data_IF_858828400452
#
_entry.id   IF_858828400452
#
_cell.length_a   1.000
_cell.length_b   1.000
_cell.length_c   1.000
_cell.angle_alpha   90.00
_cell.angle_beta   90.00
_cell.angle_gamma   90.00
#
_symmetry.space_group_name_H-M   'P 1'
#
loop_
_entity.id
_entity.type
_entity.pdbx_description
1 polymer ?
2 non-polymer ?
3 water ?
#
# COMPACT_ATOMS: atom_id res chain seq x y z
N UNK A 31 -13.52 20.06 -5.49
CA UNK A 31 -13.22 20.03 -4.06
C UNK A 31 -14.38 19.44 -3.25
N UNK A 32 -15.60 19.89 -3.55
CA UNK A 32 -16.78 19.25 -2.96
C UNK A 32 -16.89 17.80 -3.41
N UNK A 33 -16.50 17.52 -4.66
CA UNK A 33 -16.44 16.14 -5.13
C UNK A 33 -15.51 15.31 -4.27
N UNK A 34 -14.34 15.85 -3.95
CA UNK A 34 -13.35 15.12 -3.19
C UNK A 34 -13.82 14.88 -1.76
N UNK A 35 -14.42 15.90 -1.11
CA UNK A 35 -14.90 15.71 0.25
C UNK A 35 -16.03 14.69 0.30
N UNK A 36 -16.89 14.70 -0.71
CA UNK A 36 -17.96 13.72 -0.79
C UNK A 36 -17.41 12.29 -0.85
N UNK A 37 -16.34 12.10 -1.62
CA UNK A 37 -15.74 10.78 -1.73
C UNK A 37 -15.09 10.37 -0.42
N UNK A 38 -14.25 11.25 0.14
CA UNK A 38 -13.59 10.93 1.41
C UNK A 38 -14.62 10.59 2.49
N UNK A 39 -15.75 11.31 2.49
CA UNK A 39 -16.76 11.11 3.50
C UNK A 39 -17.73 9.98 3.22
N UNK A 40 -17.48 9.19 2.20
CA UNK A 40 -18.39 8.13 1.79
C UNK A 40 -18.34 6.91 2.70
N UNK A 41 -17.26 6.71 3.44
CA UNK A 41 -16.93 5.43 4.05
C UNK A 41 -16.90 5.57 5.58
N UNK A 42 -17.51 4.61 6.27
CA UNK A 42 -17.34 4.47 7.72
C UNK A 42 -16.61 3.18 8.06
N UNK A 43 -15.88 3.20 9.18
CA UNK A 43 -15.00 2.10 9.58
C UNK A 43 -15.48 1.47 10.89
N UNK A 44 -15.16 0.18 11.05
CA UNK A 44 -15.57 -0.55 12.25
C UNK A 44 -14.64 -0.22 13.42
N UNK A 45 -14.91 -0.83 14.58
CA UNK A 45 -14.17 -0.51 15.80
C UNK A 45 -12.72 -1.01 15.73
N UNK A 46 -12.44 -2.09 14.98
CA UNK A 46 -11.06 -2.54 14.86
C UNK A 46 -10.21 -1.51 14.13
N UNK A 47 -10.72 -1.01 13.00
CA UNK A 47 -9.99 0.02 12.26
C UNK A 47 -9.78 1.25 13.11
N UNK A 48 -10.80 1.62 13.90
CA UNK A 48 -10.67 2.76 14.80
C UNK A 48 -9.56 2.53 15.82
N UNK A 49 -9.46 1.32 16.37
CA UNK A 49 -8.35 1.01 17.25
C UNK A 49 -7.00 1.13 16.56
N UNK A 50 -6.92 0.64 15.30
CA UNK A 50 -5.65 0.73 14.57
C UNK A 50 -5.26 2.18 14.32
N UNK A 51 -6.24 3.04 13.97
CA UNK A 51 -5.94 4.45 13.73
C UNK A 51 -5.43 5.14 14.98
N UNK A 52 -6.05 4.84 16.12
CA UNK A 52 -5.59 5.38 17.39
C UNK A 52 -4.11 5.04 17.61
N UNK A 53 -3.74 3.77 17.36
CA UNK A 53 -2.34 3.37 17.55
C UNK A 53 -1.42 4.05 16.55
N UNK A 54 -1.90 4.29 15.31
CA UNK A 54 -1.09 4.97 14.32
C UNK A 54 -0.72 6.38 14.78
N UNK A 55 -1.67 7.12 15.34
CA UNK A 55 -1.34 8.49 15.74
C UNK A 55 -0.40 8.51 16.95
N UNK A 56 -0.51 7.52 17.84
CA UNK A 56 0.38 7.44 19.00
C UNK A 56 1.84 7.29 18.59
N UNK A 57 2.11 6.43 17.60
CA UNK A 57 3.49 6.17 17.18
C UNK A 57 3.90 7.15 16.10
N UNK A 58 3.04 8.12 15.80
CA UNK A 58 3.38 9.10 14.78
C UNK A 58 3.48 8.53 13.39
N UNK A 59 2.83 7.41 13.12
CA UNK A 59 2.81 6.81 11.79
C UNK A 59 1.57 7.27 11.03
N UNK A 60 1.73 7.54 9.75
CA UNK A 60 0.59 7.85 8.91
C UNK A 60 -0.38 6.68 8.82
N UNK A 61 -1.51 6.96 8.18
CA UNK A 61 -2.52 5.94 7.92
C UNK A 61 -3.35 6.45 6.76
N UNK A 62 -3.66 5.57 5.81
CA UNK A 62 -4.45 6.01 4.68
C UNK A 62 -5.85 6.36 5.16
N UNK A 63 -6.51 7.27 4.44
CA UNK A 63 -7.88 7.63 4.74
C UNK A 63 -8.79 6.45 4.46
N UNK A 64 -9.97 6.43 5.10
CA UNK A 64 -10.95 5.38 4.79
C UNK A 64 -11.27 5.25 3.32
N UNK A 65 -11.40 6.36 2.60
CA UNK A 65 -11.73 6.26 1.17
C UNK A 65 -10.56 5.69 0.37
N UNK A 66 -9.31 6.00 0.76
CA UNK A 66 -8.19 5.30 0.15
C UNK A 66 -8.26 3.80 0.48
N UNK A 67 -8.61 3.47 1.73
CA UNK A 67 -8.70 2.07 2.10
C UNK A 67 -9.71 1.31 1.25
N UNK A 68 -10.88 1.91 1.02
CA UNK A 68 -11.91 1.27 0.19
C UNK A 68 -11.39 1.04 -1.22
N UNK A 69 -10.58 1.98 -1.72
CA UNK A 69 -10.00 1.82 -3.05
C UNK A 69 -8.98 0.68 -3.04
N UNK A 70 -8.16 0.59 -1.99
CA UNK A 70 -7.20 -0.51 -1.92
C UNK A 70 -7.91 -1.85 -1.90
N UNK A 71 -9.03 -1.93 -1.20
CA UNK A 71 -9.80 -3.18 -1.14
C UNK A 71 -10.35 -3.54 -2.52
N UNK A 72 -10.90 -2.56 -3.22
CA UNK A 72 -11.38 -2.79 -4.57
C UNK A 72 -10.25 -3.27 -5.47
N UNK A 73 -9.07 -2.63 -5.38
CA UNK A 73 -8.00 -2.99 -6.31
C UNK A 73 -7.41 -4.36 -5.97
N UNK A 74 -7.35 -4.70 -4.67
CA UNK A 74 -6.90 -6.04 -4.31
C UNK A 74 -7.85 -7.09 -4.84
N UNK A 75 -9.15 -6.83 -4.74
CA UNK A 75 -10.14 -7.76 -5.26
C UNK A 75 -10.03 -7.88 -6.78
N UNK A 76 -9.84 -6.77 -7.48
CA UNK A 76 -9.67 -6.81 -8.93
C UNK A 76 -8.40 -7.55 -9.32
N UNK A 77 -7.35 -7.39 -8.52
CA UNK A 77 -6.06 -7.96 -8.86
C UNK A 77 -6.01 -9.48 -8.69
N UNK A 78 -7.03 -10.09 -8.10
CA UNK A 78 -6.99 -11.51 -7.84
C UNK A 78 -6.84 -11.82 -6.37
N UNK A 79 -6.02 -11.03 -5.68
CA UNK A 79 -6.03 -11.04 -4.22
C UNK A 79 -5.45 -12.29 -3.56
N UNK A 80 -4.44 -12.91 -4.16
CA UNK A 80 -3.84 -14.10 -3.59
C UNK A 80 -2.49 -13.80 -2.93
N UNK A 81 -1.69 -12.94 -3.54
CA UNK A 81 -0.41 -12.53 -2.98
C UNK A 81 -0.28 -11.03 -3.16
N UNK A 82 -0.28 -10.31 -2.03
CA UNK A 82 -0.22 -8.86 -1.98
C UNK A 82 0.99 -8.48 -1.13
N UNK A 83 1.80 -7.55 -1.62
CA UNK A 83 2.96 -7.07 -0.88
C UNK A 83 2.76 -5.60 -0.52
N UNK A 84 3.13 -5.25 0.71
CA UNK A 84 2.96 -3.88 1.22
C UNK A 84 4.28 -3.35 1.74
N UNK A 85 4.65 -2.16 1.30
CA UNK A 85 5.86 -1.47 1.75
C UNK A 85 5.43 -0.36 2.69
N UNK A 86 5.64 -0.57 4.00
CA UNK A 86 5.23 0.39 5.00
C UNK A 86 3.96 -0.01 5.75
N UNK A 87 4.10 -0.95 6.68
CA UNK A 87 2.94 -1.52 7.36
C UNK A 87 2.23 -0.49 8.21
N UNK A 88 2.97 0.43 8.82
CA UNK A 88 2.41 1.30 9.83
C UNK A 88 1.83 0.49 10.97
N UNK A 89 0.69 0.97 11.49
CA UNK A 89 -0.12 0.26 12.47
C UNK A 89 -1.18 -0.65 11.85
N UNK A 90 -1.10 -0.92 10.54
CA UNK A 90 -1.96 -1.93 9.94
C UNK A 90 -3.26 -1.44 9.35
N UNK A 91 -3.46 -0.13 9.23
CA UNK A 91 -4.72 0.37 8.69
C UNK A 91 -4.87 -0.05 7.22
N UNK A 92 -3.87 0.28 6.39
CA UNK A 92 -3.90 -0.15 4.98
C UNK A 92 -3.95 -1.66 4.85
N UNK A 93 -3.23 -2.39 5.72
CA UNK A 93 -3.26 -3.84 5.63
C UNK A 93 -4.63 -4.44 5.89
N UNK A 94 -5.36 -3.89 6.87
CA UNK A 94 -6.71 -4.37 7.15
C UNK A 94 -7.62 -4.15 5.95
N UNK A 95 -7.48 -3.01 5.28
CA UNK A 95 -8.30 -2.73 4.11
C UNK A 95 -7.94 -3.67 2.97
N UNK A 96 -6.65 -3.87 2.73
CA UNK A 96 -6.22 -4.79 1.69
C UNK A 96 -6.73 -6.22 1.96
N UNK A 97 -6.59 -6.67 3.20
CA UNK A 97 -7.03 -8.02 3.54
C UNK A 97 -8.53 -8.20 3.32
N UNK A 98 -9.34 -7.17 3.55
CA UNK A 98 -10.77 -7.33 3.30
C UNK A 98 -11.12 -7.49 1.82
N UNK A 99 -10.18 -7.26 0.91
CA UNK A 99 -10.46 -7.49 -0.49
C UNK A 99 -9.70 -8.66 -1.07
N UNK A 100 -8.93 -9.35 -0.24
CA UNK A 100 -8.15 -10.50 -0.70
C UNK A 100 -8.92 -11.79 -0.48
N UNK A 101 -8.45 -12.85 -1.11
CA UNK A 101 -9.06 -14.16 -0.94
C UNK A 101 -8.77 -14.72 0.44
N UNK A 102 -9.58 -15.71 0.84
CA UNK A 102 -9.39 -16.36 2.12
C UNK A 102 -8.00 -16.95 2.23
N UNK A 103 -7.54 -17.60 1.18
CA UNK A 103 -6.22 -18.20 1.12
C UNK A 103 -5.13 -17.20 0.77
N UNK A 104 -5.46 -15.91 0.67
CA UNK A 104 -4.48 -14.93 0.24
C UNK A 104 -3.51 -14.60 1.36
N UNK A 105 -2.32 -14.15 0.97
CA UNK A 105 -1.25 -13.81 1.91
C UNK A 105 -0.83 -12.37 1.67
N UNK A 106 -0.98 -11.54 2.69
CA UNK A 106 -0.47 -10.18 2.69
C UNK A 106 0.93 -10.22 3.28
N UNK A 107 1.93 -9.92 2.46
CA UNK A 107 3.30 -9.76 2.92
C UNK A 107 3.53 -8.28 3.14
N UNK A 108 3.74 -7.87 4.38
CA UNK A 108 3.91 -6.45 4.65
C UNK A 108 5.25 -6.22 5.35
N UNK A 109 5.88 -5.09 5.01
CA UNK A 109 7.28 -4.85 5.33
C UNK A 109 7.37 -3.53 6.09
N UNK A 110 8.04 -3.54 7.24
CA UNK A 110 8.29 -2.28 7.92
C UNK A 110 9.67 -2.32 8.55
N UNK A 111 10.31 -1.15 8.56
CA UNK A 111 11.61 -1.02 9.22
C UNK A 111 11.47 -0.99 10.74
N UNK A 112 10.27 -0.76 11.27
CA UNK A 112 10.08 -0.59 12.72
C UNK A 112 9.41 -1.81 13.32
N UNK A 113 10.11 -2.63 14.10
CA UNK A 113 9.44 -3.77 14.74
C UNK A 113 8.26 -3.35 15.62
N UNK A 114 8.31 -2.15 16.20
CA UNK A 114 7.19 -1.70 17.03
C UNK A 114 5.93 -1.49 16.20
N UNK A 115 6.07 -0.97 14.98
CA UNK A 115 4.89 -0.81 14.12
C UNK A 115 4.34 -2.17 13.72
N UNK A 116 5.24 -3.11 13.38
CA UNK A 116 4.83 -4.46 13.04
C UNK A 116 4.06 -5.11 14.19
N UNK A 117 4.52 -4.91 15.42
CA UNK A 117 3.81 -5.49 16.57
C UNK A 117 2.41 -4.92 16.67
N UNK A 118 2.26 -3.62 16.49
CA UNK A 118 0.93 -3.01 16.53
C UNK A 118 0.06 -3.51 15.38
N UNK A 119 0.63 -3.62 14.18
CA UNK A 119 -0.15 -4.13 13.06
C UNK A 119 -0.60 -5.57 13.30
N UNK A 120 0.33 -6.42 13.78
CA UNK A 120 -0.03 -7.81 14.07
C UNK A 120 -1.18 -7.88 15.09
N UNK A 121 -1.21 -6.97 16.05
CA UNK A 121 -2.30 -6.95 17.02
C UNK A 121 -3.62 -6.64 16.33
N UNK A 122 -3.61 -5.65 15.44
CA UNK A 122 -4.84 -5.29 14.74
C UNK A 122 -5.32 -6.44 13.88
N UNK A 123 -4.41 -7.08 13.14
CA UNK A 123 -4.79 -8.24 12.34
C UNK A 123 -5.39 -9.33 13.23
N UNK A 124 -4.82 -9.54 14.41
CA UNK A 124 -5.35 -10.52 15.34
C UNK A 124 -6.76 -10.12 15.80
N UNK A 125 -6.94 -8.85 16.17
CA UNK A 125 -8.26 -8.41 16.64
C UNK A 125 -9.33 -8.56 15.56
N UNK A 126 -8.94 -8.44 14.28
CA UNK A 126 -9.86 -8.60 13.17
C UNK A 126 -10.19 -10.05 12.86
N UNK A 127 -9.55 -11.00 13.54
CA UNK A 127 -9.77 -12.39 13.21
C UNK A 127 -9.01 -12.88 12.01
N UNK A 128 -7.96 -12.18 11.57
CA UNK A 128 -7.21 -12.63 10.41
C UNK A 128 -6.37 -13.84 10.81
N UNK A 129 -6.63 -14.97 10.15
CA UNK A 129 -5.81 -16.15 10.30
C UNK A 129 -4.34 -15.84 10.14
N UNK A 130 -3.50 -16.43 11.00
CA UNK A 130 -2.07 -16.09 10.99
C UNK A 130 -1.37 -16.47 9.70
N UNK A 131 -1.92 -17.41 8.94
CA UNK A 131 -1.32 -17.80 7.67
C UNK A 131 -1.67 -16.84 6.54
N UNK A 132 -2.55 -15.87 6.77
CA UNK A 132 -2.88 -14.87 5.77
C UNK A 132 -1.98 -13.65 5.83
N UNK A 133 -1.10 -13.54 6.82
CA UNK A 133 -0.20 -12.41 6.89
C UNK A 133 1.22 -12.91 7.10
N UNK A 134 2.15 -12.23 6.47
CA UNK A 134 3.57 -12.46 6.62
C UNK A 134 4.20 -11.09 6.85
N UNK A 135 4.67 -10.85 8.06
CA UNK A 135 5.24 -9.55 8.42
C UNK A 135 6.75 -9.68 8.43
N UNK A 136 7.42 -8.73 7.79
CA UNK A 136 8.86 -8.82 7.62
C UNK A 136 9.48 -7.54 8.14
N UNK A 137 10.40 -7.69 9.09
CA UNK A 137 11.11 -6.56 9.68
C UNK A 137 12.36 -6.26 8.87
N UNK A 138 12.49 -5.04 8.37
CA UNK A 138 13.70 -4.64 7.67
C UNK A 138 13.45 -3.49 6.72
N UNK A 139 14.54 -3.02 6.13
CA UNK A 139 14.49 -2.01 5.08
C UNK A 139 13.89 -2.61 3.82
N UNK A 140 12.83 -2.01 3.31
CA UNK A 140 12.14 -2.59 2.17
C UNK A 140 12.99 -2.56 0.89
N UNK A 141 13.95 -1.64 0.77
CA UNK A 141 14.83 -1.67 -0.40
C UNK A 141 15.56 -3.00 -0.50
N UNK A 142 15.88 -3.62 0.62
CA UNK A 142 16.51 -4.93 0.63
C UNK A 142 15.52 -6.08 0.59
N UNK A 143 14.41 -5.99 1.35
CA UNK A 143 13.45 -7.09 1.37
C UNK A 143 12.90 -7.37 -0.01
N UNK A 144 12.49 -6.32 -0.74
CA UNK A 144 11.80 -6.53 -2.02
C UNK A 144 12.65 -7.35 -2.98
N UNK A 145 13.96 -7.08 -3.03
CA UNK A 145 14.86 -7.84 -3.89
C UNK A 145 14.79 -9.34 -3.62
N UNK A 146 14.47 -9.74 -2.38
CA UNK A 146 14.44 -11.15 -2.04
C UNK A 146 13.12 -11.82 -2.38
N UNK A 147 12.08 -11.06 -2.72
CA UNK A 147 10.78 -11.65 -3.06
C UNK A 147 10.76 -12.02 -4.54
N UNK A 148 9.94 -13.02 -4.88
CA UNK A 148 10.04 -13.68 -6.17
C UNK A 148 9.40 -12.86 -7.28
N UNK A 149 10.13 -12.69 -8.39
CA UNK A 149 9.62 -11.95 -9.53
C UNK A 149 8.31 -12.53 -10.03
N UNK A 150 7.46 -11.64 -10.56
CA UNK A 150 6.18 -12.02 -11.17
C UNK A 150 5.39 -13.02 -10.32
N UNK A 151 5.31 -12.75 -9.00
CA UNK A 151 4.58 -13.64 -8.11
C UNK A 151 3.48 -12.95 -7.30
N UNK A 152 3.23 -11.65 -7.53
CA UNK A 152 2.35 -10.87 -6.68
C UNK A 152 1.24 -10.23 -7.50
N UNK A 153 0.04 -10.21 -6.93
CA UNK A 153 -1.13 -9.62 -7.58
C UNK A 153 -1.25 -8.12 -7.36
N UNK A 154 -0.75 -7.62 -6.24
CA UNK A 154 -0.80 -6.20 -5.97
C UNK A 154 0.40 -5.84 -5.10
N UNK A 155 1.05 -4.73 -5.44
CA UNK A 155 2.13 -4.16 -4.64
C UNK A 155 1.70 -2.76 -4.22
N UNK A 156 1.63 -2.51 -2.91
CA UNK A 156 1.22 -1.22 -2.37
C UNK A 156 2.41 -0.54 -1.71
N UNK A 157 2.69 0.70 -2.12
CA UNK A 157 3.90 1.42 -1.73
C UNK A 157 3.48 2.60 -0.88
N UNK A 158 3.82 2.59 0.39
CA UNK A 158 3.41 3.64 1.31
C UNK A 158 4.41 3.81 2.45
N UNK A 159 5.68 4.01 2.14
CA UNK A 159 6.71 4.29 3.13
C UNK A 159 7.22 5.73 2.92
N UNK A 160 8.52 6.01 2.89
CA UNK A 160 8.96 7.39 2.66
C UNK A 160 8.88 7.72 1.17
N UNK A 161 8.33 8.88 0.80
CA UNK A 161 8.24 9.21 -0.63
C UNK A 161 9.57 9.32 -1.33
N UNK A 162 10.62 9.75 -0.64
CA UNK A 162 11.93 9.90 -1.24
C UNK A 162 12.47 8.58 -1.79
N UNK A 163 11.89 7.46 -1.35
CA UNK A 163 12.31 6.14 -1.80
C UNK A 163 11.39 5.55 -2.85
N UNK A 164 10.33 6.26 -3.23
CA UNK A 164 9.41 5.75 -4.24
C UNK A 164 10.08 5.25 -5.52
N UNK A 165 11.13 5.89 -6.06
CA UNK A 165 11.70 5.34 -7.31
C UNK A 165 12.27 3.94 -7.15
N UNK A 166 12.98 3.67 -6.06
CA UNK A 166 13.49 2.32 -5.81
C UNK A 166 12.36 1.31 -5.64
N UNK A 167 11.32 1.71 -4.90
CA UNK A 167 10.22 0.79 -4.66
C UNK A 167 9.48 0.45 -5.95
N UNK A 168 9.36 1.41 -6.86
CA UNK A 168 8.63 1.16 -8.10
C UNK A 168 9.40 0.20 -8.99
N UNK A 169 10.70 0.42 -9.15
CA UNK A 169 11.52 -0.49 -9.95
C UNK A 169 11.43 -1.92 -9.42
N UNK A 170 11.58 -2.09 -8.10
CA UNK A 170 11.47 -3.43 -7.53
C UNK A 170 10.04 -3.91 -7.52
N UNK A 171 9.09 -3.03 -7.20
CA UNK A 171 7.69 -3.45 -7.17
C UNK A 171 7.22 -4.00 -8.49
N UNK A 172 7.49 -3.28 -9.59
CA UNK A 172 6.98 -3.71 -10.89
C UNK A 172 7.47 -5.12 -11.22
N UNK A 173 8.74 -5.41 -10.91
CA UNK A 173 9.29 -6.74 -11.15
C UNK A 173 8.53 -7.84 -10.41
N UNK A 174 7.94 -7.53 -9.25
CA UNK A 174 7.22 -8.56 -8.50
C UNK A 174 5.86 -8.88 -9.10
N UNK A 175 5.34 -8.01 -9.95
CA UNK A 175 3.97 -8.14 -10.42
C UNK A 175 3.84 -9.24 -11.46
N UNK A 176 2.89 -10.13 -11.27
CA UNK A 176 2.55 -10.99 -12.39
C UNK A 176 1.73 -10.21 -13.41
N UNK A 177 1.46 -10.87 -14.55
CA UNK A 177 0.63 -10.26 -15.57
C UNK A 177 -0.78 -10.03 -15.03
N UNK A 178 -1.27 -8.80 -15.22
CA UNK A 178 -2.52 -8.41 -14.61
C UNK A 178 -2.41 -7.94 -13.18
N UNK A 179 -1.20 -7.83 -12.63
CA UNK A 179 -1.05 -7.29 -11.30
C UNK A 179 -1.09 -5.77 -11.31
N UNK A 180 -1.26 -5.19 -10.11
CA UNK A 180 -1.38 -3.74 -9.96
C UNK A 180 -0.34 -3.26 -8.97
N UNK A 181 0.38 -2.23 -9.34
CA UNK A 181 1.21 -1.49 -8.39
C UNK A 181 0.44 -0.23 -8.00
N UNK A 182 0.46 0.07 -6.71
CA UNK A 182 -0.30 1.19 -6.16
C UNK A 182 0.66 2.00 -5.29
N UNK A 183 0.84 3.29 -5.63
CA UNK A 183 1.72 4.19 -4.91
C UNK A 183 0.85 5.22 -4.16
N UNK A 184 0.98 5.26 -2.84
CA UNK A 184 0.37 6.32 -2.04
C UNK A 184 1.34 7.51 -1.90
N UNK A 185 0.76 8.69 -1.61
CA UNK A 185 1.50 9.97 -1.59
C UNK A 185 2.06 10.29 -2.98
N UNK A 186 1.25 10.06 -4.00
CA UNK A 186 1.71 10.21 -5.38
C UNK A 186 1.64 11.64 -5.90
N UNK A 187 1.02 12.55 -5.16
CA UNK A 187 0.76 13.89 -5.65
C UNK A 187 1.54 14.98 -4.94
N UNK A 188 2.20 14.65 -3.83
CA UNK A 188 3.06 15.55 -3.08
C UNK A 188 3.99 16.38 -3.98
N UNK A 196 7.91 23.45 -2.81
CA UNK A 196 8.96 23.74 -3.77
C UNK A 196 9.14 22.62 -4.78
N UNK A 197 9.25 22.98 -6.05
CA UNK A 197 9.41 22.00 -7.12
C UNK A 197 10.85 21.52 -7.30
N UNK A 198 11.71 21.84 -6.34
CA UNK A 198 13.10 21.43 -6.43
C UNK A 198 13.52 20.60 -5.22
N UNK A 199 12.55 20.32 -4.34
CA UNK A 199 12.80 19.53 -3.14
C UNK A 199 13.24 18.12 -3.52
N UNK A 200 14.17 17.57 -2.75
CA UNK A 200 14.66 16.22 -3.01
C UNK A 200 13.52 15.20 -2.96
N UNK A 201 12.56 15.41 -2.07
CA UNK A 201 11.43 14.50 -1.95
C UNK A 201 10.46 14.65 -3.11
N UNK A 202 10.21 15.87 -3.57
CA UNK A 202 9.30 16.04 -4.71
C UNK A 202 9.97 15.60 -6.00
N UNK A 203 11.30 15.74 -6.10
CA UNK A 203 12.00 15.19 -7.26
C UNK A 203 11.78 13.68 -7.34
N UNK A 204 11.89 13.00 -6.19
CA UNK A 204 11.72 11.55 -6.16
C UNK A 204 10.30 11.13 -6.53
N UNK A 205 9.30 11.86 -6.04
CA UNK A 205 7.91 11.50 -6.36
C UNK A 205 7.67 11.64 -7.85
N UNK A 206 8.06 12.78 -8.42
CA UNK A 206 7.87 12.96 -9.86
C UNK A 206 8.71 11.97 -10.65
N UNK A 207 9.92 11.68 -10.18
CA UNK A 207 10.75 10.71 -10.89
C UNK A 207 10.10 9.32 -10.89
N UNK A 208 9.41 8.97 -9.80
CA UNK A 208 8.72 7.69 -9.75
C UNK A 208 7.48 7.69 -10.64
N UNK A 209 6.72 8.79 -10.64
CA UNK A 209 5.62 8.91 -11.58
C UNK A 209 6.12 8.81 -13.02
N UNK A 210 7.28 9.41 -13.29
CA UNK A 210 7.92 9.28 -14.60
C UNK A 210 8.20 7.83 -14.94
N UNK A 211 8.80 7.09 -14.01
CA UNK A 211 9.11 5.68 -14.25
C UNK A 211 7.87 4.89 -14.65
N UNK A 212 6.74 5.17 -14.03
CA UNK A 212 5.51 4.45 -14.34
C UNK A 212 4.93 4.93 -15.66
N UNK A 213 4.93 6.25 -15.88
CA UNK A 213 4.30 6.82 -17.08
C UNK A 213 5.01 6.37 -18.36
N UNK A 214 6.34 6.15 -18.30
CA UNK A 214 7.10 5.74 -19.47
C UNK A 214 7.30 4.24 -19.60
N UNK A 215 6.83 3.46 -18.63
CA UNK A 215 6.95 2.00 -18.69
C UNK A 215 5.87 1.47 -19.61
N UNK A 216 6.27 0.91 -20.76
CA UNK A 216 5.29 0.44 -21.74
C UNK A 216 4.47 -0.73 -21.21
N UNK A 217 4.97 -1.43 -20.19
CA UNK A 217 4.25 -2.57 -19.62
C UNK A 217 3.15 -2.17 -18.65
N UNK A 218 2.98 -0.88 -18.36
CA UNK A 218 2.07 -0.42 -17.32
C UNK A 218 0.96 0.43 -17.91
N UNK A 219 -0.24 0.28 -17.37
CA UNK A 219 -1.40 1.10 -17.71
C UNK A 219 -1.84 1.87 -16.47
N UNK A 220 -1.55 3.17 -16.37
CA UNK A 220 -1.73 3.88 -15.09
C UNK A 220 -2.91 4.86 -15.03
N UNK A 221 -3.36 5.14 -13.80
CA UNK A 221 -4.35 6.19 -13.55
C UNK A 221 -4.06 6.81 -12.20
N UNK A 222 -4.11 8.14 -12.14
CA UNK A 222 -3.98 8.85 -10.88
C UNK A 222 -5.35 9.08 -10.27
N UNK A 223 -5.45 8.86 -8.96
CA UNK A 223 -6.71 8.94 -8.24
C UNK A 223 -6.56 9.93 -7.09
N UNK A 224 -7.28 11.06 -7.08
CA UNK A 224 -7.13 12.08 -6.02
C UNK A 224 -7.87 11.71 -4.74
N UNK A 225 -7.37 10.70 -4.05
CA UNK A 225 -7.89 10.34 -2.73
C UNK A 225 -6.73 10.38 -1.73
N UNK A 226 -7.04 10.76 -0.48
CA UNK A 226 -5.99 10.84 0.52
C UNK A 226 -4.87 11.77 0.10
N UNK A 227 -3.62 11.27 0.13
CA UNK A 227 -2.49 12.03 -0.37
C UNK A 227 -2.24 11.78 -1.86
N UNK A 228 -3.17 11.14 -2.55
CA UNK A 228 -2.96 10.85 -3.96
C UNK A 228 -2.51 9.42 -4.17
N UNK A 229 -3.20 8.70 -5.04
CA UNK A 229 -2.95 7.29 -5.30
C UNK A 229 -2.66 7.12 -6.78
N UNK A 230 -1.48 6.61 -7.12
CA UNK A 230 -1.14 6.25 -8.50
C UNK A 230 -1.21 4.73 -8.61
N UNK A 231 -2.11 4.24 -9.46
CA UNK A 231 -2.27 2.80 -9.69
C UNK A 231 -1.95 2.49 -11.14
N UNK A 232 -1.39 1.30 -11.38
CA UNK A 232 -1.03 0.93 -12.75
C UNK A 232 -1.04 -0.58 -12.87
N UNK A 233 -1.69 -1.07 -13.91
CA UNK A 233 -1.81 -2.51 -14.15
C UNK A 233 -0.67 -2.96 -15.06
N UNK A 234 -0.02 -4.21 -14.74
CA UNK A 234 0.95 -4.71 -15.70
C UNK A 234 0.31 -5.65 -16.71
N UNK A 235 1.07 -5.41 -17.77
CA UNK A 235 0.71 -6.23 -18.93
C UNK A 235 1.09 -7.70 -18.72
#
# INVERSE_FOLDING_TARGET
>A
MGSSHHHHHHSSGLVPRGSHMPGQPAPSRGESLWAHAEGSISEDVILAGARERATDIGAGAVTPAVGALLCLLAKLSGGKAVAEVGTGAGVSGLWLLSGMRDDGVLTTIDIEPEHLRLARQAFAEAGIGPSRTRLISGRAQEVLTRLADASYDLVFIDADPIDQPDYVAEGVRLLRSGGVIVVHRAALGGRAGDPGARDAEVIAVREAARLIAEDERLTPALVPLGDGVLAAVRD
#
